data_IF_376350790533
#
_entry.id   IF_376350790533
#
_cell.length_a   1.000
_cell.length_b   1.000
_cell.length_c   1.000
_cell.angle_alpha   90.00
_cell.angle_beta   90.00
_cell.angle_gamma   90.00
#
_symmetry.space_group_name_H-M   'P 1'
#
loop_
_entity.id
_entity.type
_entity.pdbx_description
1 polymer ?
#
# COMPACT_ATOMS: atom_id res chain seq x y z
N UNK A 1 26.36 -29.93 -27.10
CA UNK A 1 25.53 -29.11 -26.27
C UNK A 1 26.82 -29.21 -25.18
N UNK A 2 27.68 -28.05 -25.02
CA UNK A 2 28.69 -28.22 -24.15
C UNK A 2 28.35 -28.36 -22.82
N UNK A 3 28.87 -29.49 -22.21
CA UNK A 3 28.58 -28.92 -20.08
C UNK A 3 28.71 -28.17 -19.80
N UNK A 4 29.89 -27.68 -19.93
CA UNK A 4 29.83 -25.97 -19.71
C UNK A 4 28.81 -25.12 -20.07
N UNK A 5 28.35 -24.87 -20.86
CA UNK A 5 27.55 -24.26 -21.47
C UNK A 5 26.16 -24.39 -20.67
N UNK A 6 25.74 -25.43 -20.36
CA UNK A 6 24.28 -25.98 -19.49
C UNK A 6 24.89 -25.64 -18.05
N UNK A 7 25.78 -25.73 -17.91
CA UNK A 7 26.35 -25.42 -16.01
C UNK A 7 25.97 -23.62 -16.01
N UNK A 8 26.61 -23.14 -16.63
CA UNK A 8 26.65 -21.60 -17.04
C UNK A 8 24.88 -21.11 -16.88
N UNK A 9 24.18 -21.73 -18.02
CA UNK A 9 22.67 -21.01 -18.16
C UNK A 9 21.90 -21.54 -16.57
N UNK A 10 22.13 -23.00 -16.39
CA UNK A 10 21.42 -23.11 -14.78
C UNK A 10 22.29 -21.95 -14.08
N UNK A 11 23.55 -21.90 -13.49
CA UNK A 11 24.27 -21.13 -12.47
C UNK A 11 23.13 -19.31 -12.53
N UNK A 12 23.22 -18.93 -14.32
CA UNK A 12 22.32 -17.59 -14.12
C UNK A 12 21.10 -17.69 -14.43
N UNK A 13 20.42 -19.05 -14.19
CA UNK A 13 18.77 -19.39 -14.00
C UNK A 13 18.13 -18.93 -12.24
N UNK A 14 19.66 -19.26 -11.63
CA UNK A 14 19.08 -19.86 -10.51
C UNK A 14 19.47 -18.42 -9.59
N UNK A 15 20.30 -17.75 -10.16
CA UNK A 15 20.75 -16.31 -9.94
C UNK A 15 19.73 -15.12 -10.16
N UNK A 16 18.85 -14.94 -10.79
CA UNK A 16 18.23 -14.75 -11.58
C UNK A 16 16.68 -15.10 -10.76
N UNK A 17 16.40 -16.33 -10.69
CA UNK A 17 15.38 -16.52 -9.46
C UNK A 17 15.38 -16.18 -8.03
N UNK A 18 16.98 -16.33 -7.48
CA UNK A 18 17.35 -15.60 -6.31
C UNK A 18 16.95 -15.03 -6.25
N UNK A 19 17.72 -13.73 -7.13
CA UNK A 19 17.29 -12.32 -7.15
C UNK A 19 16.00 -11.96 -6.87
N UNK A 20 14.91 -12.57 -7.64
CA UNK A 20 13.92 -12.30 -7.95
C UNK A 20 12.62 -12.80 -6.81
N UNK A 21 12.97 -13.21 -5.79
CA UNK A 21 12.16 -13.90 -4.68
C UNK A 21 12.79 -13.10 -3.63
N UNK A 22 14.10 -12.42 -3.32
CA UNK A 22 14.73 -11.81 -2.72
C UNK A 22 13.94 -10.11 -2.60
N UNK A 23 13.95 -10.14 -4.00
CA UNK A 23 14.11 -8.66 -4.07
C UNK A 23 11.67 -8.65 -3.63
N UNK A 24 11.30 -9.45 -3.85
CA UNK A 24 9.79 -9.91 -4.07
C UNK A 24 9.57 -9.89 -2.17
N UNK A 25 10.06 -11.00 -1.37
CA UNK A 25 9.89 -10.95 -0.03
C UNK A 25 10.17 -9.25 0.33
N UNK A 26 11.33 -8.40 -0.18
CA UNK A 26 11.39 -7.13 0.69
C UNK A 26 10.40 -6.48 0.30
N UNK A 27 10.08 -5.96 -0.84
CA UNK A 27 8.91 -5.38 -1.19
C UNK A 27 7.61 -5.62 -0.38
N UNK A 28 7.55 -7.08 -0.17
CA UNK A 28 6.53 -7.41 0.81
C UNK A 28 6.67 -6.87 2.14
N UNK A 29 7.59 -7.23 3.02
CA UNK A 29 7.77 -6.59 4.25
C UNK A 29 7.13 -4.96 3.95
N UNK A 30 8.20 -3.91 3.21
CA UNK A 30 7.95 -2.97 3.45
C UNK A 30 6.38 -2.38 2.93
N UNK A 31 5.84 -2.96 2.16
CA UNK A 31 4.27 -2.88 1.74
C UNK A 31 3.94 -3.12 3.29
N UNK A 32 4.15 -4.26 3.82
CA UNK A 32 3.49 -4.53 5.20
C UNK A 32 3.77 -3.46 6.62
N UNK A 33 4.59 -2.89 6.23
CA UNK A 33 4.98 -2.01 7.68
C UNK A 33 4.39 -0.50 6.62
N UNK A 34 4.19 -0.26 5.18
CA UNK A 34 3.39 0.79 5.43
C UNK A 34 2.19 0.57 6.02
N UNK A 35 1.23 -0.29 5.25
CA UNK A 35 0.02 -0.59 5.51
C UNK A 35 -0.16 -0.78 7.18
N UNK A 36 0.97 -1.43 8.11
CA UNK A 36 0.80 -1.33 9.64
C UNK A 36 0.65 0.31 10.27
N UNK A 37 1.65 1.06 9.61
CA UNK A 37 1.30 2.68 9.82
C UNK A 37 0.24 3.20 9.33
N UNK A 38 -0.51 3.01 8.26
CA UNK A 38 -1.61 3.66 7.66
C UNK A 38 -3.14 2.99 8.70
N UNK A 39 -2.14 2.02 9.01
CA UNK A 39 -3.87 1.26 9.40
C UNK A 39 -3.70 1.98 10.95
N UNK A 40 -2.80 2.14 12.09
CA UNK A 40 -2.76 2.75 12.89
C UNK A 40 -3.25 4.35 12.87
N UNK A 41 -2.97 4.85 12.06
CA UNK A 41 -2.87 6.31 11.55
C UNK A 41 -4.98 6.37 11.29
N UNK A 42 -5.02 5.08 10.47
CA UNK A 42 -6.69 5.37 10.33
C UNK A 42 -7.59 4.98 11.52
N UNK A 43 -6.90 4.37 12.77
CA UNK A 43 -8.11 4.43 13.73
C UNK A 43 -8.12 5.61 14.27
N UNK A 44 -7.63 6.42 14.26
CA UNK A 44 -7.87 8.06 14.85
C UNK A 44 -8.63 8.46 13.84
N UNK A 45 -9.25 8.03 12.77
CA UNK A 45 -10.48 9.18 11.58
C UNK A 45 -11.30 8.17 11.85
N UNK A 46 -12.84 8.85 12.05
CA UNK A 46 -14.29 8.42 11.83
C UNK A 46 -14.40 7.52 10.78
N UNK A 47 -15.19 6.27 11.21
CA UNK A 47 -15.09 5.28 10.53
C UNK A 47 -16.01 5.64 8.80
N UNK A 48 -16.73 6.53 8.90
CA UNK A 48 -17.62 7.24 7.34
C UNK A 48 -16.82 7.87 7.00
N UNK A 49 -15.44 8.34 7.33
CA UNK A 49 -14.46 8.91 6.03
C UNK A 49 -12.70 7.98 6.21
N UNK A 50 -13.18 6.83 6.18
CA UNK A 50 -11.81 5.80 6.75
C UNK A 50 -11.17 5.53 5.49
N UNK A 51 -12.15 4.84 4.18
CA UNK A 51 -11.56 4.56 2.72
C UNK A 51 -10.93 6.52 2.03
N UNK A 52 -12.10 7.31 1.98
CA UNK A 52 -11.28 8.27 1.71
C UNK A 52 -10.17 8.68 2.36
N UNK A 53 -9.98 8.87 3.53
CA UNK A 53 -8.46 9.09 4.18
C UNK A 53 -7.13 8.13 3.74
N UNK A 54 -7.87 7.15 3.72
CA UNK A 54 -6.82 5.38 3.26
C UNK A 54 -6.29 6.28 1.96
N UNK A 55 -7.30 6.23 1.20
CA UNK A 55 -7.24 6.49 -0.43
C UNK A 55 -6.31 8.14 -0.48
N UNK A 56 -6.40 8.58 0.06
CA UNK A 56 -5.33 10.60 0.09
C UNK A 56 -4.46 10.05 0.50
N UNK A 57 -3.99 9.01 1.49
CA UNK A 57 -2.88 8.89 1.99
C UNK A 57 -1.88 8.11 1.00
N UNK A 58 -2.66 6.78 0.07
CA UNK A 58 -2.05 6.53 -0.52
C UNK A 58 -1.42 7.18 -1.90
N UNK A 59 -2.08 7.97 -2.36
CA UNK A 59 -2.10 8.99 -3.37
C UNK A 59 -1.14 9.88 -2.67
N UNK A 60 -0.92 10.32 -1.71
CA UNK A 60 -0.07 11.37 -1.16
C UNK A 60 1.49 10.59 -1.03
N UNK A 61 1.42 9.50 -0.48
CA UNK A 61 2.48 8.82 -0.25
C UNK A 61 3.33 8.30 -1.66
N UNK A 62 2.41 7.82 -2.81
CA UNK A 62 3.20 7.70 -4.05
C UNK A 62 3.30 9.07 -4.85
N UNK A 63 2.85 10.32 -4.47
CA UNK A 63 3.38 11.97 -4.96
C UNK A 63 4.60 12.32 -4.19
N UNK A 64 4.89 11.70 -3.00
CA UNK A 64 5.96 11.65 -2.19
C UNK A 64 6.98 11.36 -2.31
N UNK A 65 6.84 9.61 -2.92
CA UNK A 65 7.90 9.36 -3.43
C UNK A 65 8.33 9.56 -4.61
N UNK A 66 7.87 10.46 -5.92
CA UNK A 66 7.91 10.85 -6.98
C UNK A 66 8.84 12.35 -6.80
N UNK A 67 8.33 12.92 -5.83
CA UNK A 67 8.76 14.00 -5.11
C UNK A 67 9.44 14.15 -3.95
N UNK A 68 10.74 13.80 -4.38
CA UNK A 68 11.59 13.79 -3.04
C UNK A 68 11.77 15.03 -2.46
N UNK A 69 11.49 16.12 -2.69
CA UNK A 69 11.87 17.54 -1.88
C UNK A 69 10.56 17.57 -1.09
N UNK A 70 9.22 17.01 -1.55
CA UNK A 70 8.05 17.71 -0.41
C UNK A 70 7.33 17.41 0.64
N UNK A 71 8.17 16.09 1.23
CA UNK A 71 7.88 15.86 2.38
C UNK A 71 6.99 16.77 3.57
N UNK A 72 7.92 17.36 3.88
CA UNK A 72 7.40 19.11 4.58
C UNK A 72 6.34 19.62 4.26
N UNK A 73 5.71 19.49 3.03
CA UNK A 73 4.70 20.07 2.88
C UNK A 73 3.16 18.89 2.82
N UNK A 74 3.27 18.08 3.01
CA UNK A 74 2.57 16.83 3.22
C UNK A 74 1.81 17.05 5.32
N UNK A 75 2.35 16.99 5.96
CA UNK A 75 2.20 17.47 7.09
C UNK A 75 1.57 18.90 7.51
N UNK A 76 1.88 19.89 6.74
CA UNK A 76 1.42 20.88 6.94
C UNK A 76 0.52 21.47 6.40
N UNK A 77 0.04 20.49 5.22
CA UNK A 77 -1.39 20.63 4.50
C UNK A 77 -2.41 19.70 5.18
N UNK A 78 -1.91 18.47 5.84
CA UNK A 78 -2.67 17.97 6.58
C UNK A 78 -3.24 18.29 7.67
N UNK A 79 -2.62 19.27 8.55
CA UNK A 79 -2.72 20.17 9.41
C UNK A 79 -3.60 20.95 9.22
N UNK A 80 -4.35 21.47 7.91
CA UNK A 80 -5.35 22.64 7.57
C UNK A 80 -6.60 21.74 7.34
N UNK A 81 -7.69 21.65 8.12
CA UNK A 81 -8.66 20.89 8.23
C UNK A 81 -9.46 21.53 7.26
N UNK A 82 -9.29 22.41 6.62
CA UNK A 82 -10.23 22.81 5.27
C UNK A 82 -9.97 21.89 4.06
N UNK A 83 -8.47 21.90 3.62
CA UNK A 83 -7.56 21.36 2.66
C UNK A 83 -8.36 19.74 3.22
N UNK A 84 -7.98 19.06 4.08
CA UNK A 84 -8.46 17.60 4.64
C UNK A 84 -9.89 17.35 3.95
N UNK A 85 -10.75 18.37 4.64
CA UNK A 85 -11.55 18.17 4.25
C UNK A 85 -12.25 18.12 3.00
N UNK A 86 -12.12 19.08 1.88
CA UNK A 86 -12.12 18.96 0.42
C UNK A 86 -11.40 17.82 0.41
N UNK A 87 -10.40 17.45 0.64
CA UNK A 87 -9.76 16.23 -0.27
C UNK A 87 -10.50 15.00 0.03
N UNK A 88 -11.08 14.83 1.12
CA UNK A 88 -11.62 13.86 1.72
C UNK A 88 -12.80 13.43 1.02
N UNK A 89 -13.63 14.65 0.35
CA UNK A 89 -14.52 14.79 -0.35
C UNK A 89 -14.69 14.51 -1.30
N UNK A 90 -13.29 14.95 -1.94
CA UNK A 90 -13.20 14.27 -3.70
C UNK A 90 -12.47 12.97 -4.13
N UNK A 91 -11.71 11.97 -2.22
CA UNK A 91 -11.65 10.84 -2.73
C UNK A 91 -12.73 10.16 -2.28
N UNK A 92 -13.79 10.50 -1.98
CA UNK A 92 -15.25 9.68 -1.43
C UNK A 92 -15.81 9.99 -3.32
N UNK A 93 -16.19 11.14 -3.61
CA UNK A 93 -16.46 10.81 -5.26
C UNK A 93 -15.83 10.11 -5.86
N UNK A 94 -14.43 9.96 -5.98
CA UNK A 94 -13.31 8.73 -6.55
C UNK A 94 -13.82 7.69 -5.99
N UNK A 95 -14.05 7.52 -4.95
CA UNK A 95 -13.78 6.20 -4.81
C UNK A 95 -15.67 5.43 -4.80
N UNK A 96 -17.19 6.24 -5.01
CA UNK A 96 -17.96 6.50 -5.92
C UNK A 96 -17.90 5.74 -7.04
N UNK A 97 -17.15 6.85 -7.79
CA UNK A 97 -17.39 6.60 -9.33
C UNK A 97 -15.76 6.30 -9.46
N UNK A 98 -15.16 4.89 -9.51
CA UNK A 98 -13.78 4.95 -9.96
C UNK A 98 -13.37 4.84 -11.74
N UNK A 99 -14.62 4.81 -12.35
CA UNK A 99 -14.44 4.58 -14.44
C UNK A 99 -14.03 6.06 -14.70
N UNK A 100 -14.40 7.32 -13.76
CA UNK A 100 -13.52 8.20 -14.19
C UNK A 100 -12.25 8.50 -14.17
N UNK A 101 -11.80 7.62 -13.47
CA UNK A 101 -10.36 8.05 -12.97
C UNK A 101 -9.54 7.43 -14.07
N UNK A 102 -8.88 8.80 -14.96
CA UNK A 102 -7.61 8.60 -15.76
C UNK A 102 -6.39 8.56 -15.17
N UNK A 103 -5.99 9.41 -14.17
CA UNK A 103 -4.71 9.76 -13.80
C UNK A 103 -3.98 8.42 -13.34
N UNK A 104 -3.08 8.10 -13.71
CA UNK A 104 -1.87 6.92 -13.64
C UNK A 104 -1.96 6.86 -11.90
N UNK A 105 -1.34 7.59 -11.07
CA UNK A 105 -0.95 7.94 -9.69
C UNK A 105 -2.66 7.55 -8.84
N UNK A 106 -3.72 8.29 -9.19
CA UNK A 106 -4.83 7.72 -8.22
C UNK A 106 -5.32 6.39 -9.02
N UNK A 107 -5.07 5.98 -10.14
CA UNK A 107 -4.92 4.06 -10.53
C UNK A 107 -4.19 3.62 -9.39
N UNK A 108 -3.08 3.47 -9.48
CA UNK A 108 -2.01 3.17 -8.07
C UNK A 108 -2.68 3.45 -6.84
N UNK A 109 -3.32 4.10 -6.17
CA UNK A 109 -3.74 4.84 -4.86
C UNK A 109 -4.85 3.66 -4.93
N UNK A 110 -5.82 3.64 -5.86
CA UNK A 110 -6.61 2.86 -6.16
C UNK A 110 -6.74 1.06 -5.77
N UNK A 111 -5.44 1.11 -6.73
CA UNK A 111 -5.27 -0.60 -6.43
C UNK A 111 -4.37 -0.90 -4.93
N UNK A 112 -3.80 -0.14 -4.49
CA UNK A 112 -3.05 0.09 -3.19
C UNK A 112 -3.97 0.18 -2.07
N UNK A 113 -5.20 0.25 -2.36
CA UNK A 113 -6.44 0.63 -1.25
C UNK A 113 -7.15 -1.07 -1.33
N UNK A 114 -7.21 -1.25 -2.60
CA UNK A 114 -8.14 -3.20 -2.25
C UNK A 114 -6.69 -3.78 -1.81
N UNK A 115 -5.80 -3.46 -2.20
CA UNK A 115 -4.62 -4.48 -1.62
C UNK A 115 -4.68 -4.41 -0.09
N UNK A 116 -4.58 -2.81 0.25
CA UNK A 116 -4.70 -3.04 1.83
C UNK A 116 -6.44 -3.60 2.57
N UNK A 117 -6.93 -3.48 1.59
CA UNK A 117 -8.52 -3.89 2.19
C UNK A 117 -8.06 -4.96 2.39
N UNK A 118 -7.49 -6.29 1.25
CA UNK A 118 -7.54 -7.43 1.72
C UNK A 118 -6.51 -7.47 2.56
N UNK A 119 -5.32 -6.72 2.54
CA UNK A 119 -4.47 -7.32 3.96
C UNK A 119 -5.20 -6.68 5.21
N UNK A 120 -5.99 -6.27 5.59
CA UNK A 120 -6.51 -5.73 6.51
C UNK A 120 -7.69 -7.22 7.16
N UNK A 121 -8.78 -7.26 6.15
CA UNK A 121 -9.29 -8.98 6.40
C UNK A 121 -8.16 -9.75 6.64
N UNK A 122 -7.57 -9.89 6.33
CA UNK A 122 -6.51 -10.96 6.56
C UNK A 122 -5.92 -10.75 7.92
N UNK A 123 -5.38 -9.78 8.26
CA UNK A 123 -4.82 -9.01 9.60
C UNK A 123 -5.99 -9.69 10.63
N UNK A 124 -7.05 -9.35 10.26
CA UNK A 124 -8.31 -9.36 11.58
C UNK A 124 -8.87 -10.99 11.44
N UNK A 125 -8.57 -11.81 10.41
CA UNK A 125 -8.94 -13.38 10.74
C UNK A 125 -7.51 -13.79 11.26
N UNK A 126 -6.48 -13.45 11.28
CA UNK A 126 -5.28 -13.78 11.95
C UNK A 126 -5.06 -13.70 13.36
N UNK A 127 -5.67 -12.59 13.51
CA UNK A 127 -5.79 -11.97 14.65
C UNK A 127 -6.78 -12.53 15.71
N UNK A 128 -8.42 -13.30 15.09
CA UNK A 128 -9.31 -13.63 15.86
C UNK A 128 -8.61 -15.27 16.13
N UNK A 129 -7.98 -16.09 14.84
CA UNK A 129 -7.50 -17.20 15.29
C UNK A 129 -6.62 -17.23 15.99
N UNK A 130 -5.42 -16.17 16.70
CA UNK A 130 -4.79 -16.58 17.91
C UNK A 130 -5.44 -16.43 18.69
N UNK A 131 -6.83 -16.03 19.10
CA UNK A 131 -7.24 -15.39 20.30
C UNK A 131 -7.87 -17.09 20.55
N UNK A 132 -8.68 -17.86 19.75
CA UNK A 132 -9.05 -18.47 19.78
C UNK A 132 -8.39 -19.87 19.73
N UNK A 133 -7.21 -19.88 19.82
CA UNK A 133 -6.09 -20.93 19.88
C UNK A 133 -5.33 -20.36 20.88
N UNK A 134 -5.71 -19.40 21.55
CA UNK A 134 -4.79 -19.16 23.16
C UNK A 134 -6.25 -19.37 24.17
N UNK A 135 -7.45 -20.04 23.68
CA UNK A 135 -8.76 -19.70 25.01
C UNK A 135 -9.11 -21.55 24.47
N UNK A 136 -8.72 -22.34 23.89
CA UNK A 136 -8.85 -23.25 23.86
C UNK A 136 -7.59 -24.00 24.37
#
# INVERSE_FOLDING_TARGET
MNTTSVFTIGAILSLVVGAGVTLHRYKKKNLQKFFTQTYEMAKQVPKQKKNSFLLLMFKESLLSSKNKTATNSLANKLNNPKYLNIQLIQMSNILKDRSKVHDKTMKRALNLLGDYQTWETDKLAKDKQSIQDKAS
#
